data_IF_064276512918
#
_entry.id   IF_064276512918
#
_cell.length_a   1.000
_cell.length_b   1.000
_cell.length_c   1.000
_cell.angle_alpha   90.00
_cell.angle_beta   90.00
_cell.angle_gamma   90.00
#
_symmetry.space_group_name_H-M   'P 1'
#
loop_
_entity.id
_entity.type
_entity.pdbx_description
1 polymer ?
#
# COMPACT_ATOMS: atom_id res chain seq x y z
N UNK A 1 9.51 -17.95 -8.73
CA UNK A 1 9.57 -16.29 -8.41
C UNK A 1 8.59 -15.69 -9.13
N UNK A 2 8.13 -14.63 -8.22
CA UNK A 2 7.09 -14.11 -8.36
C UNK A 2 7.62 -13.01 -9.92
N UNK A 3 8.91 -12.95 -9.82
CA UNK A 3 9.19 -12.30 -11.03
C UNK A 3 9.32 -13.05 -12.16
N UNK A 4 9.84 -14.03 -12.07
CA UNK A 4 9.11 -15.00 -13.56
C UNK A 4 7.92 -15.40 -13.99
N UNK A 5 7.49 -15.84 -12.70
CA UNK A 5 6.14 -16.02 -13.25
C UNK A 5 4.98 -15.10 -13.65
N UNK A 6 4.69 -13.81 -13.49
CA UNK A 6 4.22 -13.06 -13.20
C UNK A 6 4.72 -11.85 -13.96
N UNK A 7 5.86 -11.61 -14.62
CA UNK A 7 6.81 -10.95 -15.51
C UNK A 7 6.07 -9.79 -16.07
N UNK A 8 4.98 -10.54 -17.41
CA UNK A 8 4.38 -9.71 -18.00
C UNK A 8 3.61 -8.91 -17.50
N UNK A 9 3.24 -9.37 -15.97
CA UNK A 9 1.92 -8.33 -15.61
C UNK A 9 2.39 -7.59 -14.78
N UNK A 10 3.43 -6.98 -14.25
CA UNK A 10 4.23 -6.65 -13.48
C UNK A 10 4.36 -5.21 -13.75
N UNK A 11 3.95 -4.33 -12.79
CA UNK A 11 3.68 -3.08 -13.33
C UNK A 11 4.73 -2.29 -12.22
N UNK A 12 5.13 -2.75 -11.02
CA UNK A 12 6.03 -1.75 -9.94
C UNK A 12 5.95 -2.67 -8.63
N UNK A 13 7.12 -2.47 -8.20
CA UNK A 13 7.45 -2.42 -6.51
C UNK A 13 7.90 -1.86 -5.76
N UNK A 14 6.96 -1.32 -4.99
CA UNK A 14 7.10 0.09 -4.14
C UNK A 14 7.74 -0.85 -2.11
N UNK A 15 9.18 -0.08 -2.46
CA UNK A 15 9.74 -0.92 -0.31
C UNK A 15 8.82 0.44 0.26
N UNK A 16 7.52 0.51 1.02
CA UNK A 16 7.68 1.05 1.41
C UNK A 16 8.36 1.35 2.90
N UNK A 17 9.56 2.21 2.66
CA UNK A 17 10.65 2.38 3.76
C UNK A 17 10.35 4.15 3.62
N UNK A 18 10.38 5.06 4.86
CA UNK A 18 10.86 6.33 4.05
C UNK A 18 9.09 6.79 3.60
N UNK A 19 8.78 7.70 4.02
CA UNK A 19 7.67 8.15 3.22
C UNK A 19 6.04 7.34 3.05
N UNK A 20 6.09 5.87 3.59
CA UNK A 20 5.38 5.24 4.05
C UNK A 20 4.33 4.87 3.09
N UNK A 21 2.86 4.82 3.52
CA UNK A 21 1.84 4.54 2.23
C UNK A 21 2.13 5.57 1.62
N UNK A 22 2.72 7.06 1.29
CA UNK A 22 2.49 7.86 0.08
C UNK A 22 3.84 7.43 -0.56
N UNK A 23 4.53 7.02 -0.65
CA UNK A 23 5.68 6.51 -0.95
C UNK A 23 5.71 6.53 -2.54
N UNK A 24 5.16 5.91 -3.01
CA UNK A 24 4.01 6.19 -4.44
C UNK A 24 3.83 7.21 -4.96
N UNK A 25 3.31 8.16 -4.52
CA UNK A 25 3.02 9.36 -4.65
C UNK A 25 4.46 10.00 -5.65
N UNK A 26 5.78 9.82 -5.60
CA UNK A 26 6.98 9.64 -6.54
C UNK A 26 7.41 9.28 -7.48
N UNK A 27 6.20 8.53 -8.34
CA UNK A 27 6.43 7.44 -9.46
C UNK A 27 4.83 7.28 -9.79
N UNK A 28 3.51 8.28 -9.28
CA UNK A 28 2.77 8.39 -10.21
C UNK A 28 2.81 9.23 -11.31
N UNK A 29 1.97 8.91 -12.28
CA UNK A 29 1.97 10.32 -13.52
C UNK A 29 0.16 9.98 -13.76
N UNK A 30 -0.27 11.58 -13.04
CA UNK A 30 -1.86 11.46 -13.57
C UNK A 30 -2.56 10.03 -13.36
N UNK A 31 -2.34 9.33 -12.05
CA UNK A 31 -3.36 8.60 -11.45
C UNK A 31 -3.41 8.78 -10.05
N UNK A 32 -4.60 7.97 -9.61
CA UNK A 32 -5.04 8.09 -8.20
C UNK A 32 -4.97 6.85 -7.50
N UNK A 33 -4.44 6.51 -6.45
CA UNK A 33 -4.86 4.91 -5.87
C UNK A 33 -5.14 4.61 -4.61
N UNK A 34 -6.01 3.76 -4.84
CA UNK A 34 -7.13 3.69 -3.62
C UNK A 34 -6.57 2.71 -2.94
N UNK A 35 -6.58 2.78 -1.13
CA UNK A 35 -6.17 1.73 -0.67
C UNK A 35 -7.21 1.61 0.42
N UNK A 36 -8.01 0.33 -0.08
CA UNK A 36 -9.49 0.59 0.81
C UNK A 36 -9.08 -0.97 1.65
N UNK A 37 -8.56 -1.66 1.71
CA UNK A 37 -7.98 -2.70 1.79
C UNK A 37 -7.10 -3.32 3.07
N UNK A 38 -6.12 -2.60 3.79
CA UNK A 38 -4.56 -1.91 3.98
C UNK A 38 -4.84 -3.51 5.03
N UNK A 39 -3.89 -4.35 4.87
CA UNK A 39 -3.43 -5.21 6.21
C UNK A 39 -3.53 -4.98 7.41
N UNK A 40 -4.14 -5.61 8.54
CA UNK A 40 -4.28 -4.81 9.93
C UNK A 40 -2.75 -4.45 10.22
N UNK A 41 -3.35 -3.33 10.85
CA UNK A 41 -1.69 -2.44 11.42
C UNK A 41 -1.57 -3.40 12.89
N UNK A 42 0.21 -3.82 12.75
CA UNK A 42 0.60 -3.97 14.35
C UNK A 42 0.36 -3.17 14.91
N UNK A 43 0.43 -3.78 16.16
CA UNK A 43 -0.27 -3.11 17.49
C UNK A 43 1.41 -1.89 18.05
N UNK A 44 2.48 -1.92 17.66
CA UNK A 44 3.63 -1.15 17.81
C UNK A 44 3.17 -0.01 17.13
N UNK A 45 2.33 0.28 15.98
CA UNK A 45 2.41 1.47 15.67
C UNK A 45 1.18 2.57 16.03
N UNK A 46 -0.04 1.39 16.60
CA UNK A 46 -1.14 1.85 17.67
C UNK A 46 -0.22 2.74 19.14
N UNK A 47 0.59 2.16 19.57
CA UNK A 47 1.46 2.83 20.94
C UNK A 47 2.28 3.79 20.63
N UNK A 48 3.59 3.63 19.79
CA UNK A 48 3.85 4.94 18.97
C UNK A 48 3.07 6.28 18.67
N UNK A 49 1.79 5.51 18.46
CA UNK A 49 0.80 7.11 17.76
C UNK A 49 -0.21 7.37 19.32
N UNK A 50 -0.28 6.59 19.87
CA UNK A 50 -0.69 7.11 21.36
C UNK A 50 0.23 7.76 22.26
N UNK A 51 1.46 7.58 22.10
CA UNK A 51 3.11 7.97 23.24
C UNK A 51 3.05 9.11 22.33
N UNK A 52 3.13 9.71 20.75
CA UNK A 52 3.68 10.55 20.17
C UNK A 52 2.43 11.96 20.08
N UNK A 53 1.25 11.42 20.07
CA UNK A 53 0.21 11.95 19.95
C UNK A 53 0.15 11.88 18.57
N UNK A 54 0.62 11.79 17.38
CA UNK A 54 0.74 12.09 15.72
C UNK A 54 -0.03 11.47 15.33
N UNK A 55 -0.81 12.88 14.86
CA UNK A 55 -2.14 12.23 13.92
C UNK A 55 -2.68 11.01 13.06
N UNK A 56 -3.31 10.41 13.15
CA UNK A 56 -2.90 9.39 11.83
C UNK A 56 -2.80 9.57 10.64
N UNK A 57 -2.67 11.01 10.12
CA UNK A 57 -3.01 10.82 8.57
C UNK A 57 -0.91 11.23 8.52
N UNK A 58 -0.49 11.23 9.44
CA UNK A 58 0.71 11.95 9.47
C UNK A 58 1.51 10.69 9.78
N UNK A 59 0.88 9.10 10.57
CA UNK A 59 1.45 8.11 10.30
C UNK A 59 1.50 7.58 9.55
N UNK A 60 0.65 7.32 8.69
CA UNK A 60 0.71 7.19 7.17
C UNK A 60 1.51 7.14 6.21
N UNK A 61 2.07 8.75 6.58
CA UNK A 61 3.45 9.57 5.54
C UNK A 61 4.54 9.18 6.19
N UNK A 62 4.94 8.13 7.19
CA UNK A 62 6.58 8.49 8.19
C UNK A 62 6.33 6.84 8.07
N UNK A 63 5.69 5.74 8.58
CA UNK A 63 5.40 4.56 9.32
C UNK A 63 5.13 3.65 7.57
N UNK A 64 5.32 2.94 7.38
CA UNK A 64 4.85 1.67 6.40
C UNK A 64 3.58 1.33 7.03
N UNK A 65 3.34 1.14 8.35
CA UNK A 65 2.19 0.65 9.31
C UNK A 65 1.99 -0.85 8.67
N UNK A 66 2.76 -1.60 8.73
CA UNK A 66 2.83 -2.74 8.40
C UNK A 66 2.77 -3.11 7.10
N UNK A 67 2.78 -2.30 6.48
CA UNK A 67 2.53 -2.53 4.55
C UNK A 67 4.21 -2.56 3.82
N UNK A 68 5.03 -3.00 4.24
CA UNK A 68 6.24 -3.45 3.23
C UNK A 68 6.42 -3.27 1.83
N UNK A 69 6.01 -3.60 1.38
CA UNK A 69 6.09 -4.09 0.19
C UNK A 69 4.55 -3.88 -0.66
N UNK A 70 4.77 -3.37 -1.78
CA UNK A 70 3.54 -2.85 -2.51
C UNK A 70 3.54 -3.62 -3.72
N UNK A 71 2.95 -4.45 -4.35
CA UNK A 71 2.99 -4.62 -5.66
C UNK A 71 1.67 -3.99 -6.73
N UNK A 72 2.60 -3.62 -8.16
CA UNK A 72 1.42 -3.14 -8.56
C UNK A 72 1.19 -4.06 -10.21
N UNK A 73 0.15 -4.45 -10.66
CA UNK A 73 0.09 -5.85 -11.42
C UNK A 73 -1.23 -5.61 -12.20
N UNK A 74 -1.23 -5.94 -13.38
CA UNK A 74 -2.39 -5.83 -14.13
C UNK A 74 -3.26 -6.34 -13.75
N UNK A 75 -4.80 -5.56 -13.78
CA UNK A 75 -6.28 -6.16 -13.46
C UNK A 75 -6.37 -7.65 -13.57
N UNK A 76 -6.89 -8.07 -12.23
CA UNK A 76 -7.29 -9.49 -12.22
C UNK A 76 -5.96 -10.24 -12.02
N UNK A 77 -4.80 -10.11 -11.42
CA UNK A 77 -3.62 -10.38 -11.54
C UNK A 77 -3.18 -10.51 -9.72
N UNK A 78 -4.11 -9.28 -8.89
CA UNK A 78 -3.83 -9.46 -7.79
C UNK A 78 -4.03 -11.20 -6.58
N UNK A 79 -5.05 -11.23 -7.07
CA UNK A 79 -5.44 -12.51 -5.95
C UNK A 79 -4.28 -13.70 -6.51
N UNK A 80 -4.25 -14.14 -7.86
CA UNK A 80 -2.97 -14.98 -7.85
C UNK A 80 -1.51 -14.44 -7.08
N UNK A 81 -1.18 -13.75 -7.03
CA UNK A 81 0.17 -12.68 -5.89
C UNK A 81 -0.56 -13.28 -4.86
N UNK A 82 -1.47 -12.95 -4.62
CA UNK A 82 -2.00 -13.03 -2.67
C UNK A 82 -1.81 -14.43 -2.47
N UNK A 83 -2.47 -15.36 -3.29
CA UNK A 83 -2.29 -16.85 -3.70
C UNK A 83 -0.87 -17.55 -3.40
N UNK A 84 -0.08 -16.88 -4.37
CA UNK A 84 1.36 -17.47 -4.52
C UNK A 84 2.41 -16.52 -2.91
N UNK A 85 1.75 -15.84 -2.46
CA UNK A 85 2.61 -14.95 -1.01
C UNK A 85 1.95 -15.93 0.05
N UNK A 86 0.54 -16.54 0.54
CA UNK A 86 -0.02 -17.49 1.26
C UNK A 86 0.98 -18.79 1.39
N UNK A 87 1.26 -19.10 -0.07
CA UNK A 87 2.22 -20.69 -0.20
C UNK A 87 3.28 -20.35 0.52
N UNK A 88 4.02 -19.25 0.33
CA UNK A 88 5.41 -19.20 1.01
C UNK A 88 4.85 -18.31 2.92
N UNK A 89 3.46 -18.47 3.49
CA UNK A 89 3.22 -18.02 5.10
C UNK A 89 3.33 -16.63 4.85
N UNK A 90 3.22 -15.66 3.82
CA UNK A 90 3.46 -14.30 3.78
C UNK A 90 2.25 -13.81 4.13
N UNK A 91 1.59 -12.65 4.93
CA UNK A 91 0.49 -12.07 5.18
C UNK A 91 0.40 -11.26 3.62
N UNK A 92 -0.74 -11.50 3.31
CA UNK A 92 -1.19 -10.45 1.65
C UNK A 92 -2.53 -10.43 1.56
N UNK A 93 -2.69 -9.31 1.09
CA UNK A 93 -4.32 -8.82 0.79
C UNK A 93 -3.71 -7.70 -0.57
N UNK A 94 -4.94 -8.03 -1.79
CA UNK A 94 -5.44 -7.27 -2.87
C UNK A 94 -5.87 -5.60 -1.73
N UNK A 95 -4.99 -4.64 -2.26
CA UNK A 95 -4.86 -3.79 -0.58
C UNK A 95 -5.98 -2.48 -1.28
N UNK A 96 -6.20 -2.38 -2.50
CA UNK A 96 -7.03 -1.32 -3.24
C UNK A 96 -6.52 -1.55 -5.06
N UNK A 97 -6.42 -0.36 -5.93
CA UNK A 97 -6.76 -0.50 -7.19
C UNK A 97 -6.14 1.14 -7.42
N UNK A 98 -5.52 0.94 -9.00
CA UNK A 98 -5.12 2.33 -9.73
C UNK A 98 -6.17 2.57 -10.67
N UNK A 99 -6.61 4.03 -10.89
CA UNK A 99 -7.13 4.87 -11.87
C UNK A 99 -6.81 5.80 -12.27
N UNK A 100 -7.14 6.36 -13.26
CA UNK A 100 -6.83 7.42 -14.06
C UNK A 100 -7.35 8.94 -13.21
N UNK A 101 -6.40 9.97 -13.00
CA UNK A 101 -6.82 10.69 -12.13
C UNK A 101 -6.06 12.29 -12.50
N UNK A 102 -6.80 13.53 -12.95
CA UNK A 102 -5.89 14.70 -13.02
C UNK A 102 -5.00 14.90 -12.99
N UNK A 103 -4.55 14.28 -11.51
CA UNK A 103 -3.19 14.90 -10.57
C UNK A 103 -2.80 13.78 -9.53
N UNK A 104 -1.90 13.14 -9.62
CA UNK A 104 -1.28 12.10 -8.41
C UNK A 104 -2.04 12.28 -7.30
N UNK A 105 -2.74 11.21 -7.16
CA UNK A 105 -3.12 11.27 -5.76
C UNK A 105 -3.17 9.84 -4.96
N UNK A 106 -2.93 9.77 -3.36
CA UNK A 106 -2.98 8.50 -2.88
C UNK A 106 -4.43 8.60 -1.83
N UNK A 107 -5.08 7.96 -1.57
CA UNK A 107 -6.42 7.81 -0.68
C UNK A 107 -6.37 6.57 0.22
N UNK A 108 -6.69 6.69 1.14
CA UNK A 108 -6.19 5.60 1.91
C UNK A 108 -7.49 5.62 3.01
N UNK A 109 -8.53 4.41 2.45
CA UNK A 109 -9.18 4.14 3.46
C UNK A 109 -9.02 3.22 4.50
N UNK A 110 -8.99 3.59 5.70
CA UNK A 110 -8.55 2.55 7.21
C UNK A 110 -9.77 3.05 8.37
N UNK A 111 -9.43 1.97 8.95
CA UNK A 111 -10.56 2.13 10.46
C UNK A 111 -10.14 3.74 10.86
N UNK A 112 -8.51 4.13 10.85
CA UNK A 112 -8.62 5.58 11.41
C UNK A 112 -9.18 6.95 10.65
N UNK A 113 -9.62 6.62 9.69
CA UNK A 113 -10.21 7.42 9.30
C UNK A 113 -9.83 7.38 7.63
N UNK A 114 -10.24 8.03 6.20
CA UNK A 114 -9.79 8.51 4.98
C UNK A 114 -9.10 9.35 5.27
N UNK A 115 -8.11 9.55 4.37
CA UNK A 115 -6.75 10.14 3.93
C UNK A 115 -6.40 10.43 2.63
N UNK A 116 -6.13 11.78 2.26
CA UNK A 116 -6.01 12.25 1.06
C UNK A 116 -4.92 12.82 0.49
N UNK A 117 -3.85 12.30 -0.45
CA UNK A 117 -2.58 12.82 -0.04
C UNK A 117 -2.33 13.11 -1.59
N UNK A 118 -1.51 14.36 -2.11
CA UNK A 118 -1.45 14.54 -3.20
C UNK A 118 -0.15 15.59 -3.42
#
# INVERSE_FOLDING_TARGET
SLFNQYRSGLQGLIHCTGGGQTKVLKFLQQKRIVKNNLLPVPPIFELIQKESSTDWSEMYTVFNMGQRLEVYVAKGMGNEIVKLAKSFNIDACVAGYVENAKQNEVRLETSHGTFIYR
#
